data_IF_697090776616
#
_entry.id   IF_697090776616
#
_cell.length_a   1.000
_cell.length_b   1.000
_cell.length_c   1.000
_cell.angle_alpha   90.00
_cell.angle_beta   90.00
_cell.angle_gamma   90.00
#
_symmetry.space_group_name_H-M   'P 1'
#
loop_
_entity.id
_entity.type
_entity.pdbx_description
1 polymer ?
#
# COMPACT_ATOMS: atom_id res chain seq x y z
N UNK A 1 -3.70 -40.04 -66.69
CA UNK A 1 -4.01 -38.64 -65.90
C UNK A 1 -5.19 -38.53 -64.89
N UNK A 2 -6.19 -38.69 -65.15
CA UNK A 2 -7.19 -38.94 -64.13
C UNK A 2 -6.88 -39.39 -62.64
N UNK A 3 -6.34 -40.42 -62.69
CA UNK A 3 -5.80 -41.51 -61.27
C UNK A 3 -4.72 -40.86 -60.64
N UNK A 4 -4.05 -39.98 -60.72
CA UNK A 4 -3.30 -38.79 -60.21
C UNK A 4 -3.67 -37.39 -59.33
N UNK A 5 -4.67 -37.52 -60.50
CA UNK A 5 -6.01 -36.22 -59.95
C UNK A 5 -6.30 -36.32 -58.46
N UNK A 6 -6.95 -37.62 -58.38
CA UNK A 6 -7.83 -38.34 -56.84
C UNK A 6 -6.85 -38.68 -56.38
N UNK A 7 -5.50 -38.91 -56.11
CA UNK A 7 -4.38 -39.48 -55.11
C UNK A 7 -4.64 -37.61 -54.62
N UNK A 8 -4.29 -36.33 -55.08
CA UNK A 8 -4.23 -35.12 -54.71
C UNK A 8 -5.28 -34.70 -54.09
N UNK A 9 -6.24 -35.33 -54.97
CA UNK A 9 -7.33 -34.32 -53.99
C UNK A 9 -7.73 -34.91 -52.70
N UNK A 10 -7.39 -36.64 -52.37
CA UNK A 10 -7.35 -36.85 -51.22
C UNK A 10 -6.69 -36.77 -50.25
N UNK A 11 -5.26 -36.27 -50.86
CA UNK A 11 -4.23 -35.66 -49.58
C UNK A 11 -4.40 -34.70 -49.56
N UNK A 12 -4.98 -33.80 -49.87
CA UNK A 12 -5.44 -32.44 -49.83
C UNK A 12 -6.25 -32.48 -48.73
N UNK A 13 -7.59 -32.79 -48.89
CA UNK A 13 -8.56 -33.36 -48.07
C UNK A 13 -7.90 -33.75 -46.50
N UNK A 14 -7.09 -34.81 -46.51
CA UNK A 14 -6.25 -35.55 -45.05
C UNK A 14 -5.66 -34.46 -44.38
N UNK A 15 -5.03 -33.69 -45.53
CA UNK A 15 -3.59 -32.59 -44.96
C UNK A 15 -4.91 -30.90 -44.63
N UNK A 16 -6.05 -30.79 -45.15
CA UNK A 16 -7.25 -29.74 -43.99
C UNK A 16 -7.91 -29.94 -43.14
N UNK A 17 -8.25 -31.71 -43.22
CA UNK A 17 -9.10 -32.15 -41.44
C UNK A 17 -8.06 -32.53 -40.90
N UNK A 18 -6.46 -32.49 -40.87
CA UNK A 18 -5.69 -32.70 -39.81
C UNK A 18 -4.94 -30.95 -38.96
N UNK A 19 -5.24 -29.76 -40.18
CA UNK A 19 -5.41 -28.79 -39.79
C UNK A 19 -6.49 -28.43 -38.95
N UNK A 20 -7.35 -28.78 -38.88
CA UNK A 20 -9.00 -28.15 -38.24
C UNK A 20 -8.69 -28.90 -37.00
N UNK A 21 -8.16 -29.81 -36.56
CA UNK A 21 -8.21 -30.66 -34.97
C UNK A 21 -7.57 -30.15 -34.38
N UNK A 22 -6.92 -28.51 -34.27
CA UNK A 22 -6.49 -27.80 -33.28
C UNK A 22 -7.65 -27.03 -32.64
N UNK A 23 -8.07 -27.87 -31.66
CA UNK A 23 -8.98 -26.75 -30.44
C UNK A 23 -8.15 -26.56 -29.76
N UNK A 24 -8.15 -24.93 -29.59
CA UNK A 24 -7.85 -24.14 -28.82
C UNK A 24 -8.14 -24.50 -26.96
N UNK A 25 -6.83 -25.50 -26.82
CA UNK A 25 -6.83 -25.94 -25.22
C UNK A 25 -7.00 -24.31 -24.42
N UNK A 26 -8.14 -23.79 -23.86
CA UNK A 26 -8.50 -23.07 -23.00
C UNK A 26 -8.05 -23.66 -21.64
N UNK A 27 -6.55 -22.92 -21.23
CA UNK A 27 -6.08 -23.39 -20.45
C UNK A 27 -6.62 -22.63 -19.10
N UNK A 28 -7.73 -23.38 -18.29
CA UNK A 28 -8.39 -22.70 -17.37
C UNK A 28 -7.26 -22.68 -16.42
N UNK A 29 -6.94 -21.19 -15.73
CA UNK A 29 -5.50 -20.90 -15.30
C UNK A 29 -6.29 -20.94 -13.35
N UNK A 30 -6.75 -22.44 -13.16
CA UNK A 30 -6.85 -21.95 -11.65
C UNK A 30 -5.78 -21.68 -10.82
N UNK A 31 -6.48 -20.28 -10.68
CA UNK A 31 -5.81 -19.67 -9.35
C UNK A 31 -6.03 -20.51 -8.34
N UNK A 32 -5.13 -21.45 -7.80
CA UNK A 32 -4.85 -22.08 -6.63
C UNK A 32 -5.03 -20.95 -5.30
N UNK A 33 -5.97 -20.23 -4.87
CA UNK A 33 -5.54 -19.37 -3.85
C UNK A 33 -5.17 -20.53 -2.75
N UNK A 34 -3.81 -20.99 -2.60
CA UNK A 34 -3.39 -20.83 -1.53
C UNK A 34 -3.31 -20.31 -0.25
N UNK A 35 -3.77 -20.39 0.35
CA UNK A 35 -3.98 -19.82 1.86
C UNK A 35 -2.76 -19.89 2.19
N UNK A 36 -1.60 -19.03 0.98
CA UNK A 36 -0.38 -18.85 1.34
C UNK A 36 -0.51 -17.13 2.06
N UNK A 37 0.29 -16.38 3.57
CA UNK A 37 0.26 -15.58 3.93
C UNK A 37 1.04 -14.87 2.79
N UNK A 38 0.50 -13.70 2.13
CA UNK A 38 0.88 -13.21 1.36
C UNK A 38 1.88 -12.16 2.55
N UNK A 39 3.28 -12.33 1.96
CA UNK A 39 4.24 -11.68 3.10
C UNK A 39 4.25 -10.24 3.36
N UNK A 40 3.91 -9.53 4.44
CA UNK A 40 3.08 -8.33 4.74
C UNK A 40 4.62 -7.41 3.73
N UNK A 41 3.51 -6.21 3.66
CA UNK A 41 4.45 -5.42 2.51
C UNK A 41 5.41 -4.55 3.56
N UNK A 42 6.57 -4.22 2.96
CA UNK A 42 8.11 -3.62 4.21
C UNK A 42 7.14 -2.40 3.69
N UNK A 43 7.03 -1.53 4.53
CA UNK A 43 6.83 -0.03 5.13
C UNK A 43 7.89 0.53 5.96
N UNK A 44 8.50 1.82 5.42
CA UNK A 44 9.17 2.73 6.05
C UNK A 44 8.22 3.54 6.61
N UNK A 45 8.61 4.22 8.05
CA UNK A 45 7.95 5.44 8.69
C UNK A 45 8.45 6.36 9.37
N UNK A 46 8.79 7.30 8.34
CA UNK A 46 10.04 8.49 8.80
C UNK A 46 9.50 9.00 9.59
N UNK A 47 10.35 9.27 10.92
CA UNK A 47 10.20 9.98 11.80
C UNK A 47 9.39 11.53 11.06
N UNK A 48 8.60 12.48 11.74
CA UNK A 48 7.53 12.91 11.01
C UNK A 48 8.09 14.45 11.45
N UNK A 49 8.80 15.36 10.90
CA UNK A 49 9.49 16.35 10.93
C UNK A 49 8.45 17.64 11.85
N UNK A 50 8.79 17.99 12.62
CA UNK A 50 8.57 19.01 14.06
C UNK A 50 9.03 19.77 14.82
N UNK A 51 9.06 20.82 14.58
CA UNK A 51 8.91 21.49 16.00
C UNK A 51 9.56 21.04 17.34
N UNK A 52 9.97 21.83 18.12
CA UNK A 52 10.58 21.24 19.93
C UNK A 52 9.08 21.03 20.49
N UNK A 53 8.29 22.36 20.35
CA UNK A 53 6.82 22.58 20.77
C UNK A 53 5.78 21.18 20.38
N UNK A 54 5.96 20.07 19.26
CA UNK A 54 5.31 19.30 19.19
C UNK A 54 5.85 18.39 18.60
N UNK A 55 7.31 17.92 18.75
CA UNK A 55 7.88 16.95 18.81
C UNK A 55 7.20 15.94 19.48
N UNK A 56 6.97 15.32 20.50
CA UNK A 56 6.43 14.38 21.77
C UNK A 56 4.94 14.30 20.71
N UNK A 57 3.64 14.82 20.05
CA UNK A 57 2.83 14.97 19.87
C UNK A 57 3.19 13.81 17.96
N UNK A 58 3.80 14.50 17.74
CA UNK A 58 4.56 13.80 15.79
C UNK A 58 5.13 12.05 16.61
N UNK A 59 5.41 11.95 17.18
CA UNK A 59 6.04 10.68 17.96
C UNK A 59 4.79 9.97 18.24
N UNK A 60 4.06 10.59 18.87
CA UNK A 60 2.30 9.71 19.27
C UNK A 60 1.38 9.32 17.92
N UNK A 61 1.65 10.29 17.13
CA UNK A 61 1.48 10.24 15.65
C UNK A 61 1.87 9.20 15.25
N UNK A 62 3.24 9.44 15.14
CA UNK A 62 4.24 8.14 14.34
C UNK A 62 3.57 6.78 15.09
N UNK A 63 3.21 6.71 16.15
CA UNK A 63 2.95 5.48 16.87
C UNK A 63 1.78 4.63 16.82
N UNK A 64 0.58 5.73 16.74
CA UNK A 64 -0.72 4.75 16.11
C UNK A 64 -0.47 5.09 14.60
N UNK A 65 0.05 5.53 13.65
CA UNK A 65 -0.02 4.75 12.08
C UNK A 65 1.44 3.74 12.34
N UNK A 66 1.94 3.32 12.95
CA UNK A 66 2.96 2.16 12.92
C UNK A 66 2.40 1.31 13.11
N UNK A 67 1.74 1.43 14.87
CA UNK A 67 0.44 0.12 15.18
C UNK A 67 -0.51 -0.22 14.19
N UNK A 68 -1.46 0.82 13.86
CA UNK A 68 -2.61 0.23 12.85
C UNK A 68 -1.83 -0.46 12.09
N UNK A 69 -1.00 0.07 11.23
CA UNK A 69 -0.67 -0.35 9.91
C UNK A 69 0.23 -1.87 10.37
N UNK A 70 0.64 -1.84 11.19
CA UNK A 70 1.22 -3.54 11.78
C UNK A 70 0.02 -4.16 12.12
N UNK A 71 -0.68 -3.77 13.31
CA UNK A 71 -1.89 -4.85 13.48
C UNK A 71 -2.77 -5.00 12.25
N UNK A 72 -2.88 -4.40 10.98
CA UNK A 72 -3.50 -5.07 10.11
C UNK A 72 -3.21 -6.25 9.32
N UNK A 73 -1.36 -6.76 9.67
CA UNK A 73 -1.35 -7.92 9.25
C UNK A 73 -1.04 -7.93 7.61
N UNK A 74 -1.22 -6.85 7.05
CA UNK A 74 -0.49 -6.43 6.05
C UNK A 74 0.96 -6.33 5.65
N UNK A 75 1.57 -5.72 6.84
CA UNK A 75 2.42 -4.14 6.73
C UNK A 75 3.47 -4.80 7.47
N UNK A 76 4.57 -4.46 7.02
CA UNK A 76 5.75 -4.83 7.81
C UNK A 76 6.25 -3.34 8.58
N UNK A 77 6.22 -2.96 9.39
CA UNK A 77 6.92 -1.56 9.54
C UNK A 77 8.33 -1.88 9.80
N UNK A 78 9.63 -1.48 8.79
CA UNK A 78 11.27 -1.54 8.94
C UNK A 78 11.43 -0.77 9.94
N UNK A 79 12.43 -1.11 10.96
CA UNK A 79 12.91 -0.75 12.10
C UNK A 79 13.43 1.09 11.58
N UNK A 80 13.41 1.87 12.26
CA UNK A 80 14.00 3.17 12.06
C UNK A 80 15.83 3.42 12.49
N UNK A 81 16.27 2.07 12.84
CA UNK A 81 17.65 1.82 12.65
C UNK A 81 18.14 1.49 11.67
N UNK A 82 17.71 0.95 10.99
CA UNK A 82 18.09 0.77 9.49
C UNK A 82 17.93 1.62 8.31
N UNK A 83 17.34 3.06 8.85
CA UNK A 83 17.27 3.76 7.88
C UNK A 83 18.38 4.44 7.65
N UNK A 84 18.83 4.39 6.33
CA UNK A 84 20.27 5.05 5.62
C UNK A 84 20.03 6.50 5.70
N UNK A 85 18.90 6.96 5.25
CA UNK A 85 18.36 8.30 4.87
C UNK A 85 17.60 8.84 6.61
N UNK A 86 18.37 10.51 6.38
CA UNK A 86 17.72 10.94 7.99
C UNK A 86 16.55 12.03 7.26
N UNK A 87 16.73 12.23 6.24
CA UNK A 87 15.69 13.56 5.51
C UNK A 87 14.52 13.08 6.08
N UNK A 88 13.94 14.39 6.65
CA UNK A 88 12.39 14.38 7.15
C UNK A 88 11.87 15.24 6.46
N UNK A 89 10.15 15.25 6.97
CA UNK A 89 9.77 16.00 6.20
C UNK A 89 8.83 15.91 4.86
N UNK A 90 7.86 16.24 4.72
CA UNK A 90 7.44 16.29 2.99
C UNK A 90 8.19 17.05 1.96
N UNK A 91 8.86 17.86 2.17
CA UNK A 91 9.52 18.76 1.18
C UNK A 91 10.26 18.14 -0.12
N UNK A 92 11.11 17.07 0.92
CA UNK A 92 11.79 16.24 0.27
C UNK A 92 11.73 14.86 -0.23
N UNK A 93 11.97 14.82 -1.70
CA UNK A 93 11.78 13.80 -2.91
C UNK A 93 12.94 12.94 -1.92
N UNK A 94 12.62 11.53 -1.63
CA UNK A 94 13.80 10.52 -1.43
C UNK A 94 14.70 10.46 -2.10
N UNK A 95 15.86 9.55 -1.02
CA UNK A 95 17.01 8.79 -2.47
C UNK A 95 16.19 7.66 -2.28
N UNK A 96 15.43 7.08 -3.08
CA UNK A 96 14.52 6.05 -3.21
C UNK A 96 15.92 4.70 -3.05
N UNK A 97 17.13 4.61 -3.76
CA UNK A 97 18.16 3.95 -3.93
C UNK A 97 18.43 3.11 -2.63
N UNK A 98 18.43 4.21 -1.79
CA UNK A 98 18.83 3.90 -0.35
C UNK A 98 17.35 3.36 0.30
N UNK A 99 16.47 3.69 0.20
CA UNK A 99 15.43 3.23 0.73
C UNK A 99 14.60 1.53 0.35
N UNK A 100 15.24 1.25 -0.62
CA UNK A 100 15.31 -0.10 -1.74
C UNK A 100 16.51 -0.64 -1.29
N UNK A 101 17.81 -0.85 -0.88
CA UNK A 101 18.60 -1.24 0.40
C UNK A 101 18.55 -1.84 1.36
N UNK A 102 17.31 -1.69 1.78
CA UNK A 102 16.55 -1.74 3.30
C UNK A 102 15.31 -2.72 2.70
N UNK A 103 14.97 -3.03 1.72
CA UNK A 103 13.88 -3.79 1.43
C UNK A 103 12.42 -2.94 1.51
N UNK A 104 12.48 -1.22 1.45
CA UNK A 104 11.41 -0.65 1.85
C UNK A 104 10.82 -0.45 0.31
N UNK A 105 9.32 -1.45 0.06
CA UNK A 105 8.63 -1.34 -0.66
C UNK A 105 7.55 0.15 -0.77
N UNK A 106 7.02 0.70 0.32
CA UNK A 106 6.31 1.74 0.40
C UNK A 106 7.10 2.93 1.39
N UNK A 107 7.28 4.21 1.53
CA UNK A 107 7.67 4.99 2.54
C UNK A 107 6.48 6.15 2.95
N UNK A 108 6.16 6.28 4.06
CA UNK A 108 5.42 7.88 4.28
C UNK A 108 6.25 8.85 5.32
N UNK A 109 6.57 9.52 4.54
CA UNK A 109 7.26 10.80 5.17
C UNK A 109 6.30 11.82 6.02
N UNK A 110 6.52 12.41 6.23
CA UNK A 110 5.09 13.79 7.36
C UNK A 110 5.86 14.79 7.94
N UNK A 111 5.43 15.47 8.52
CA UNK A 111 5.41 16.94 8.89
C UNK A 111 4.69 17.19 10.06
N UNK A 112 4.83 18.08 11.10
CA UNK A 112 3.60 18.02 12.51
C UNK A 112 4.14 19.99 12.66
N UNK A 113 3.19 20.71 12.55
CA UNK A 113 3.25 21.97 13.43
C UNK A 113 2.17 22.59 13.78
N UNK A 114 2.38 23.16 15.02
CA UNK A 114 1.17 24.03 15.24
C UNK A 114 0.72 25.62 14.62
N UNK A 115 -0.29 25.63 14.07
CA UNK A 115 -1.04 26.70 13.89
C UNK A 115 -0.92 28.51 15.05
N UNK A 116 -0.94 29.23 14.56
CA UNK A 116 -1.40 30.69 15.09
C UNK A 116 -2.65 30.53 15.96
N UNK A 117 -3.61 29.80 15.14
CA UNK A 117 -4.85 29.55 15.27
C UNK A 117 -5.16 28.59 16.47
N UNK A 118 -3.65 27.76 17.03
CA UNK A 118 -3.88 26.86 18.14
C UNK A 118 -4.42 25.12 17.70
N UNK A 119 -4.73 25.34 16.67
CA UNK A 119 -4.35 23.87 15.71
C UNK A 119 -3.52 23.37 15.02
N UNK A 120 -3.49 22.02 15.04
CA UNK A 120 -2.26 21.60 14.40
C UNK A 120 -2.43 21.30 12.68
N UNK A 121 -1.42 21.41 12.20
CA UNK A 121 -1.21 21.16 10.88
C UNK A 121 -0.27 19.75 10.57
N UNK A 122 -1.19 18.35 10.17
CA UNK A 122 -0.21 17.06 9.83
C UNK A 122 -0.12 16.89 8.45
N UNK A 123 0.97 17.38 7.76
CA UNK A 123 0.84 17.10 6.01
C UNK A 123 1.73 15.45 5.94
N UNK A 124 1.73 14.38 5.36
CA UNK A 124 2.36 13.18 4.94
C UNK A 124 2.24 13.32 3.38
N UNK A 125 3.27 12.31 3.03
CA UNK A 125 3.09 12.09 1.46
C UNK A 125 3.59 10.80 1.14
N UNK A 126 2.99 10.04 0.88
CA UNK A 126 3.04 8.71 0.96
C UNK A 126 4.20 8.00 -0.68
N UNK A 127 5.24 7.75 -0.48
CA UNK A 127 6.05 7.04 -1.76
C UNK A 127 5.74 5.43 -1.93
N UNK A 128 5.92 5.55 -3.49
CA UNK A 128 6.08 4.07 -3.85
C UNK A 128 7.72 4.23 -4.34
N UNK A 129 8.33 3.17 -3.28
CA UNK A 129 9.66 3.15 -3.45
C UNK A 129 10.39 2.48 -4.95
N UNK A 130 9.49 1.48 -5.45
CA UNK A 130 9.63 0.85 -6.55
C UNK A 130 9.23 1.81 -8.04
N UNK A 131 8.21 2.17 -7.87
CA UNK A 131 7.72 3.13 -8.80
C UNK A 131 8.53 4.20 -8.99
N UNK A 132 9.17 4.27 -7.90
CA UNK A 132 10.06 6.18 -8.01
C UNK A 132 8.63 7.28 -7.86
N UNK A 133 7.48 7.39 -7.81
CA UNK A 133 6.81 8.32 -7.48
C UNK A 133 5.59 8.43 -5.73
N UNK A 134 5.21 9.32 -5.52
CA UNK A 134 4.47 9.69 -4.75
C UNK A 134 2.95 8.93 -5.25
N UNK A 135 2.33 8.30 -4.52
CA UNK A 135 1.11 7.84 -5.09
C UNK A 135 -0.06 8.14 -3.75
N UNK A 136 0.18 8.94 -2.59
CA UNK A 136 -0.72 9.96 -1.67
C UNK A 136 -0.10 11.21 -1.06
N UNK A 137 -0.81 12.21 -0.74
CA UNK A 137 -0.32 12.73 -0.06
C UNK A 137 -1.55 13.89 1.07
N UNK A 138 -1.36 13.61 2.23
CA UNK A 138 -2.77 15.21 2.10
C UNK A 138 -2.63 16.19 3.38
N UNK A 139 -3.10 17.01 3.59
CA UNK A 139 -3.02 18.28 4.63
C UNK A 139 -4.06 18.28 5.47
N UNK A 140 -3.53 17.62 7.02
CA UNK A 140 -4.63 17.43 7.73
C UNK A 140 -4.95 18.78 9.07
N UNK A 141 -6.05 19.40 8.93
CA UNK A 141 -5.45 20.48 10.17
C UNK A 141 -6.85 20.37 11.15
N UNK A 142 -6.63 20.48 12.45
CA UNK A 142 -7.86 20.16 13.01
C UNK A 142 -7.22 20.76 14.39
N UNK A 143 -7.94 20.50 15.71
CA UNK A 143 -7.50 21.34 17.03
C UNK A 143 -7.04 20.25 17.27
N UNK A 144 -5.81 20.30 18.12
CA UNK A 144 -4.67 19.00 18.68
C UNK A 144 -5.71 17.79 19.58
N UNK A 145 -6.79 17.78 20.21
CA UNK A 145 -7.35 17.17 20.73
C UNK A 145 -7.42 15.84 20.05
N UNK A 146 -7.86 16.30 18.67
CA UNK A 146 -7.91 15.47 17.57
C UNK A 146 -6.81 14.29 17.06
N UNK A 147 -5.77 14.45 17.31
CA UNK A 147 -4.60 14.43 16.93
C UNK A 147 -4.33 12.62 16.63
N UNK A 148 -5.33 11.74 17.68
CA UNK A 148 -5.14 10.27 17.10
C UNK A 148 -6.05 9.99 16.30
N UNK A 149 -7.06 11.16 15.95
CA UNK A 149 -7.96 10.60 15.05
C UNK A 149 -7.43 10.99 13.63
N UNK A 150 -6.11 11.91 13.29
CA UNK A 150 -5.63 12.31 12.06
C UNK A 150 -4.67 11.17 11.81
N UNK A 151 -4.15 10.66 12.70
CA UNK A 151 -3.08 9.36 12.98
C UNK A 151 -4.06 8.07 11.95
N UNK A 152 -4.92 7.95 12.62
CA UNK A 152 -5.97 6.58 11.99
C UNK A 152 -6.28 7.10 10.66
N UNK A 153 -6.60 8.22 10.49
CA UNK A 153 -7.12 8.43 8.79
C UNK A 153 -5.79 8.43 8.25
N UNK A 154 -4.24 8.96 8.57
CA UNK A 154 -3.34 8.83 7.25
C UNK A 154 -3.21 7.03 7.50
N UNK A 155 -3.16 6.50 8.33
CA UNK A 155 -3.10 4.76 7.97
C UNK A 155 -3.98 4.16 7.18
N UNK A 156 -5.63 5.34 7.41
CA UNK A 156 -6.48 4.40 6.67
C UNK A 156 -5.73 4.72 4.97
N UNK A 157 -5.71 6.28 4.56
CA UNK A 157 -5.05 6.30 3.50
C UNK A 157 -3.60 5.65 2.78
N UNK A 158 -2.97 5.26 3.56
CA UNK A 158 -1.76 4.39 3.44
C UNK A 158 -2.66 2.89 3.11
N UNK A 159 -3.38 2.32 4.19
CA UNK A 159 -3.58 1.23 3.52
C UNK A 159 -4.72 0.81 2.01
N UNK A 160 -5.64 1.88 2.38
CA UNK A 160 -6.48 1.84 1.05
C UNK A 160 -5.42 2.13 -0.43
N UNK A 161 -4.52 2.93 -0.15
CA UNK A 161 -3.43 3.39 -1.71
C UNK A 161 -2.97 2.28 -1.76
N UNK A 162 -2.33 1.17 -0.90
CA UNK A 162 -1.52 0.75 -1.09
C UNK A 162 -1.88 -0.83 -1.58
N UNK A 163 -3.28 -1.18 -0.77
CA UNK A 163 -3.98 -2.42 -0.67
C UNK A 163 -5.16 -2.68 -1.45
N UNK A 164 -5.41 -1.73 -2.03
CA UNK A 164 -6.66 -1.23 -3.23
C UNK A 164 -8.45 -1.21 -1.90
N UNK A 165 -7.87 -1.90 -0.82
CA UNK A 165 -9.51 -1.86 -0.13
C UNK A 165 -9.36 -0.71 0.72
N UNK A 166 -10.58 -0.53 1.23
CA UNK A 166 -11.20 0.82 2.13
C UNK A 166 -10.39 0.64 3.77
N UNK A 167 -9.66 1.66 4.55
CA UNK A 167 -9.25 1.52 5.31
C UNK A 167 -10.22 1.53 6.46
N UNK A 168 -9.94 0.99 7.54
CA UNK A 168 -10.85 0.92 9.12
C UNK A 168 -10.51 1.33 9.89
N UNK A 169 -9.52 1.95 10.03
CA UNK A 169 -9.05 2.32 11.67
C UNK A 169 -9.30 3.39 12.29
N UNK A 170 -10.06 4.76 11.01
CA UNK A 170 -10.92 5.91 12.03
C UNK A 170 -12.59 4.93 12.18
N UNK A 171 -12.23 4.05 12.98
CA UNK A 171 -13.78 3.19 13.26
C UNK A 171 -14.34 4.07 14.60
N UNK A 172 -15.83 4.01 14.93
CA UNK A 172 -16.31 4.24 16.25
C UNK A 172 -17.20 3.12 16.84
N UNK A 173 -16.52 2.21 17.45
CA UNK A 173 -17.62 1.38 18.33
C UNK A 173 -18.87 1.90 18.90
N UNK A 174 -19.79 1.90 18.94
CA UNK A 174 -20.89 2.71 19.84
C UNK A 174 -20.91 0.97 20.48
N UNK A 175 -21.44 0.90 21.73
CA UNK A 175 -21.55 -0.27 22.34
C UNK A 175 -23.07 0.56 23.49
N UNK A 176 -24.08 -0.05 23.49
CA UNK A 176 -24.86 -0.30 24.20
C UNK A 176 -24.77 -0.43 25.95
N UNK A 177 -24.42 -0.10 27.14
CA UNK A 177 -24.24 -0.80 28.16
C UNK A 177 -25.83 -0.69 29.16
N UNK A 178 -26.37 -1.87 29.16
CA UNK A 178 -27.44 -2.24 29.91
C UNK A 178 -27.11 -1.88 31.74
N UNK A 179 -27.39 -1.19 32.55
CA UNK A 179 -27.03 -0.92 33.52
C UNK A 179 -28.47 -1.91 34.50
N UNK A 180 -28.62 -2.88 34.55
CA UNK A 180 -30.10 -4.02 34.83
C UNK A 180 -30.03 -3.50 36.49
N UNK A 181 -31.37 -2.86 36.68
CA UNK A 181 -32.15 -2.42 37.68
C UNK A 181 -32.07 -3.51 38.94
#
# INVERSE_FOLDING_TARGET
MKKYNNIIRSFIIVLITLFCAQSPAFAIQTISINQGHADPIPIAINKFAAESNVSRLSNNILDVITNDLKNSGLFRPISPAAFIENKTGVEHRPLFAAWRQINATVLVNGKVRRLESGNIEISFVLWDIIAERDIAGEILEMPEKLWRRAAHKIADTVYERVTGDKGYFDTRVAYISETGG
#
